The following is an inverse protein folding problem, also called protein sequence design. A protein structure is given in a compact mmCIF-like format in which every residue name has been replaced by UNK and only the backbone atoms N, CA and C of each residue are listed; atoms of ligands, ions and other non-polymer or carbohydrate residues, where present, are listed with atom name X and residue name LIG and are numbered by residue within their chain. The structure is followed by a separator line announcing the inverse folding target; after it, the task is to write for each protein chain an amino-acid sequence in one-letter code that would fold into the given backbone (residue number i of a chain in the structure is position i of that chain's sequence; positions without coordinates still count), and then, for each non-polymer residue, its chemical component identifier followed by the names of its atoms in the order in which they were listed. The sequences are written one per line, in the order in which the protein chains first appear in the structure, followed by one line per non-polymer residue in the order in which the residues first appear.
data_IF_637437967332
#
_entry.id   IF_637437967332
#
_cell.length_a   1.000
_cell.length_b   1.000
_cell.length_c   1.000
_cell.angle_alpha   90.00
_cell.angle_beta   90.00
_cell.angle_gamma   90.00
#
_symmetry.space_group_name_H-M   'P 1'
#
loop_
_entity.id
_entity.type
_entity.pdbx_description
1 polymer ?
#
# COMPACT_ATOMS: atom_id res chain seq x y z
N UNK A 1 -8.15 1.47 4.52
CA UNK A 1 -7.08 1.40 5.88
C UNK A 1 -7.32 1.19 6.53
N UNK A 2 -6.97 0.68 7.27
CA UNK A 2 -7.34 0.43 9.12
C UNK A 2 -5.86 0.36 10.01
N UNK A 3 -5.95 0.79 11.20
CA UNK A 3 -4.89 1.52 12.13
C UNK A 3 -4.86 0.27 12.95
N UNK A 4 -3.64 -0.19 13.15
CA UNK A 4 -3.62 -1.61 14.60
C UNK A 4 -2.09 -0.72 15.48
N UNK A 5 -2.04 -1.18 16.19
CA UNK A 5 -1.38 -0.61 17.00
C UNK A 5 0.31 -1.97 16.59
N UNK A 6 0.06 -2.85 16.55
CA UNK A 6 0.95 -4.07 16.01
C UNK A 6 0.75 -4.81 15.09
N UNK A 7 1.47 -5.89 14.56
CA UNK A 7 0.70 -7.03 13.59
C UNK A 7 -0.16 -8.16 14.41
N UNK A 8 0.42 -8.23 15.61
CA UNK A 8 -0.14 -9.22 16.60
C UNK A 8 -1.81 -9.03 17.02
N UNK A 9 -2.18 -7.77 16.69
CA UNK A 9 -3.72 -7.22 17.02
C UNK A 9 -4.23 -7.34 15.52
N UNK A 10 -3.26 -6.91 14.33
CA UNK A 10 -3.84 -7.49 13.03
C UNK A 10 -4.69 -9.26 12.77
N UNK A 11 -3.61 -9.86 13.21
CA UNK A 11 -3.62 -11.61 13.83
C UNK A 11 -5.12 -12.16 14.17
N UNK A 12 -4.96 -11.33 15.72
CA UNK A 12 -6.22 -11.42 16.27
C UNK A 12 -7.47 -10.52 16.11
N UNK A 13 -7.30 -10.20 14.78
CA UNK A 13 -8.40 -9.02 14.31
C UNK A 13 -9.39 -10.43 13.08
N UNK A 14 -8.46 -10.33 12.58
CA UNK A 14 -8.51 -11.29 11.59
C UNK A 14 -8.82 -12.72 11.64
N UNK A 15 -8.50 -13.58 12.62
CA UNK A 15 -8.85 -14.61 13.60
C UNK A 15 -10.45 -14.45 13.77
N UNK A 16 -10.79 -13.13 14.77
CA UNK A 16 -12.42 -13.35 14.75
C UNK A 16 -12.91 -12.74 14.09
N UNK A 17 -12.70 -12.85 13.00
CA UNK A 17 -13.42 -12.64 11.30
C UNK A 17 -13.60 -13.15 11.03
N UNK A 18 -12.85 -14.33 11.34
CA UNK A 18 -12.62 -15.20 9.76
C UNK A 18 -12.49 -14.74 8.46
N UNK A 19 -11.28 -14.12 8.59
CA UNK A 19 -10.91 -12.71 7.38
C UNK A 19 -9.59 -13.10 6.72
N UNK A 20 -8.79 -13.13 5.97
CA UNK A 20 -7.41 -13.33 5.08
C UNK A 20 -6.92 -12.36 5.98
N UNK A 21 -5.41 -12.36 5.67
CA UNK A 21 -4.64 -11.54 6.22
C UNK A 21 -3.99 -10.58 4.45
N UNK A 22 -4.50 -9.18 4.83
CA UNK A 22 -4.36 -8.39 4.05
C UNK A 22 -3.49 -7.70 3.99
N UNK A 23 -2.49 -6.92 2.75
CA UNK A 23 -1.23 -6.74 2.78
C UNK A 23 -1.14 -5.49 3.89
N UNK A 24 0.21 -5.51 4.60
CA UNK A 24 0.56 -4.57 5.86
C UNK A 24 1.44 -4.08 5.24
N UNK A 25 1.51 -2.65 5.90
CA UNK A 25 2.53 -1.25 5.72
C UNK A 25 2.62 -0.73 6.49
N UNK A 26 3.79 -0.19 7.50
CA UNK A 26 4.06 0.66 8.36
C UNK A 26 3.81 2.07 7.92
N UNK A 27 3.27 2.91 9.05
CA UNK A 27 2.93 4.62 8.57
C UNK A 27 4.21 5.16 7.76
N UNK A 28 5.60 4.62 8.14
CA UNK A 28 6.78 4.54 7.19
C UNK A 28 6.29 4.66 5.52
N UNK A 29 6.64 3.22 5.12
CA UNK A 29 5.78 2.82 4.10
C UNK A 29 4.65 3.48 3.44
N UNK A 30 3.86 3.46 4.08
CA UNK A 30 2.16 4.85 3.63
C UNK A 30 2.85 6.15 3.19
N UNK A 31 3.93 6.28 3.86
CA UNK A 31 4.69 8.13 3.58
C UNK A 31 5.21 8.09 2.35
N UNK A 32 5.97 6.97 2.61
CA UNK A 32 6.89 7.05 1.10
C UNK A 32 6.24 6.54 -0.22
N UNK A 33 5.08 6.12 0.05
CA UNK A 33 4.51 5.38 -0.75
C UNK A 33 3.42 6.74 -1.20
N UNK A 34 2.91 7.67 -0.13
CA UNK A 34 2.29 8.74 -1.02
C UNK A 34 3.19 9.96 -1.14
N UNK A 35 4.29 10.08 -1.25
CA UNK A 35 4.99 11.24 -1.18
C UNK A 35 5.26 11.04 -3.01
N UNK A 36 5.58 9.48 -3.44
CA UNK A 36 5.37 9.61 -5.25
C UNK A 36 4.47 9.28 -5.79
N UNK A 37 3.47 8.49 -5.22
CA UNK A 37 1.64 8.83 -5.76
C UNK A 37 1.27 10.20 -5.91
N UNK A 38 1.54 11.35 -5.02
CA UNK A 38 0.55 12.45 -4.56
C UNK A 38 1.98 13.57 -5.42
N UNK A 39 2.82 13.39 -5.81
CA UNK A 39 3.97 14.45 -6.25
C UNK A 39 3.36 15.67 -6.97
N UNK A 40 2.66 15.30 -8.00
CA UNK A 40 2.58 16.06 -9.65
C UNK A 40 1.11 15.94 -9.02
N UNK A 41 0.20 15.74 -8.39
CA UNK A 41 -1.25 15.38 -8.17
C UNK A 41 -2.65 16.91 -8.42
N UNK A 42 -1.59 17.98 -8.22
CA UNK A 42 -2.17 19.17 -8.42
C UNK A 42 -1.53 20.15 -9.32
N UNK A 43 -0.30 19.22 -10.45
CA UNK A 43 -0.21 19.87 -11.88
C UNK A 43 -1.40 20.17 -12.50
N UNK A 44 -1.26 20.64 -13.58
CA UNK A 44 -1.89 20.95 -14.66
C UNK A 44 -1.99 19.64 -16.22
N UNK A 45 -1.06 19.28 -15.59
CA UNK A 45 -0.10 18.08 -16.16
C UNK A 45 -0.56 16.83 -15.93
N UNK A 46 -1.04 16.66 -14.89
CA UNK A 46 -1.46 15.29 -13.83
C UNK A 46 -2.09 14.63 -14.77
N UNK A 47 -1.62 13.35 -14.80
CA UNK A 47 -2.26 12.14 -15.09
C UNK A 47 -1.97 10.80 -13.85
N UNK A 48 -3.18 10.23 -14.28
CA UNK A 48 -3.02 8.57 -13.73
C UNK A 48 -1.30 7.92 -13.79
N UNK A 49 -1.12 7.46 -12.93
CA UNK A 49 0.51 6.57 -13.20
C UNK A 49 -0.20 5.44 -14.12
N UNK A 50 0.55 4.65 -14.70
CA UNK A 50 0.38 3.40 -15.86
C UNK A 50 0.53 2.67 -14.64
N UNK A 51 0.34 0.99 -15.02
CA UNK A 51 0.36 -0.01 -14.47
C UNK A 51 2.17 -0.12 -13.74
N UNK A 52 3.10 -0.20 -14.65
CA UNK A 52 4.15 -0.10 -14.57
C UNK A 52 5.00 1.05 -13.44
N UNK A 53 4.43 1.94 -13.75
CA UNK A 53 4.94 3.59 -12.45
C UNK A 53 4.08 3.13 -11.28
N UNK A 54 2.85 2.81 -10.62
CA UNK A 54 2.43 2.20 -9.80
C UNK A 54 3.22 1.10 -9.51
N UNK A 55 3.78 0.31 -9.85
CA UNK A 55 4.29 -1.15 -9.46
C UNK A 55 5.69 -0.58 -9.00
N UNK A 56 6.26 0.29 -9.61
CA UNK A 56 7.39 0.51 -9.78
C UNK A 56 7.42 1.97 -7.95
N UNK A 57 6.24 2.30 -7.52
CA UNK A 57 6.13 3.30 -6.20
C UNK A 57 5.65 2.06 -5.29
N UNK A 58 5.19 1.41 -6.00
CA UNK A 58 4.92 0.28 -4.76
C UNK A 58 6.41 -0.50 -3.91
N UNK A 59 6.84 -0.97 -5.25
CA UNK A 59 7.74 -1.38 -5.23
C UNK A 59 9.40 -0.73 -4.39
N UNK A 60 9.28 0.63 -4.41
CA UNK A 60 9.75 1.83 -3.92
C UNK A 60 10.03 2.16 -2.28
N UNK A 61 8.39 1.65 -2.07
CA UNK A 61 7.96 1.87 -0.91
C UNK A 61 7.96 0.25 0.28
N UNK A 62 8.68 -0.66 -0.57
CA UNK A 62 9.14 -1.73 0.02
C UNK A 62 8.21 -2.78 0.34
N UNK A 63 6.58 -2.11 -0.54
CA UNK A 63 5.81 -3.17 -0.66
C UNK A 63 5.91 -4.54 -1.71
N UNK A 64 5.90 -5.73 -1.40
CA UNK A 64 6.27 -6.22 -2.08
C UNK A 64 5.61 -8.03 -1.55
N UNK A 65 5.16 -8.64 -2.70
CA UNK A 65 4.52 -10.15 -2.58
C UNK A 65 3.27 -9.78 -3.54
N UNK A 66 2.32 -10.94 -3.38
CA UNK A 66 1.65 -11.30 -4.39
C UNK A 66 0.35 -10.04 -3.86
N UNK A 67 0.14 -9.73 -3.15
CA UNK A 67 -1.14 -8.44 -2.51
C UNK A 67 -0.85 -7.42 -3.33
N UNK A 68 0.14 -7.12 -3.29
CA UNK A 68 1.25 -5.84 -3.91
C UNK A 68 1.37 -5.90 -5.21
N UNK A 69 0.84 -7.04 -6.21
CA UNK A 69 1.30 -7.12 -7.55
C UNK A 69 -0.12 -6.80 -8.04
N UNK A 70 0.01 -5.86 -9.05
CA UNK A 70 -0.66 -5.17 -9.70
C UNK A 70 -1.26 -6.09 -11.16
N UNK A 71 -0.61 -6.58 -11.08
CA UNK A 71 -0.84 -8.18 -12.27
C UNK A 71 -1.15 -9.20 -11.23
N UNK A 72 -2.40 -9.39 -12.22
CA UNK A 72 -3.41 -10.55 -11.80
C UNK A 72 -3.80 -11.03 -13.02
#
# INVERSE_FOLDING_TARGET
MLGFRSEAHVDRWCEARDLPRGGILTPAQAWHLARGWYKDKLSPDWRRHTLEEAEALIAAAGLTGSFWSLRG
#
